data_IF_069058300299
#
_entry.id   IF_069058300299
#
_cell.length_a   1.000
_cell.length_b   1.000
_cell.length_c   1.000
_cell.angle_alpha   90.00
_cell.angle_beta   90.00
_cell.angle_gamma   90.00
#
_symmetry.space_group_name_H-M   'P 1'
#
loop_
_entity.id
_entity.type
_entity.pdbx_description
1 polymer ?
#
# COMPACT_ATOMS: atom_id res chain seq x y z
N UNK A 1 16.44 15.15 26.18
CA UNK A 1 15.64 14.16 25.18
C UNK A 1 15.02 14.71 23.81
N UNK A 2 14.91 14.49 22.97
CA UNK A 2 14.00 15.25 22.07
C UNK A 2 13.45 14.27 21.06
N UNK A 3 11.92 14.52 21.03
CA UNK A 3 11.42 13.41 20.44
C UNK A 3 10.20 14.38 19.49
N UNK A 4 9.32 13.09 19.13
CA UNK A 4 8.74 13.86 17.88
C UNK A 4 6.93 13.32 19.06
N UNK A 5 5.70 13.79 18.98
CA UNK A 5 4.64 13.81 19.71
C UNK A 5 3.76 13.61 19.16
N UNK A 6 3.69 13.30 17.70
CA UNK A 6 2.52 13.62 16.83
C UNK A 6 1.53 12.58 17.15
N UNK A 7 1.28 11.47 18.20
CA UNK A 7 0.23 10.45 18.07
C UNK A 7 0.45 10.47 19.62
N UNK A 8 1.23 10.69 20.67
CA UNK A 8 1.48 11.41 21.91
C UNK A 8 -0.03 9.98 22.46
N UNK A 9 -0.89 10.54 22.65
CA UNK A 9 -2.49 10.03 23.41
C UNK A 9 -3.19 9.25 22.06
N UNK A 10 -2.80 8.89 21.20
CA UNK A 10 -3.67 8.10 20.00
C UNK A 10 -3.24 6.65 20.12
N UNK A 11 -4.25 6.06 20.67
CA UNK A 11 -4.38 4.18 20.96
C UNK A 11 -4.68 4.21 19.56
N UNK A 12 -3.47 2.98 19.01
CA UNK A 12 -4.12 2.59 17.70
C UNK A 12 -4.09 1.19 17.82
N UNK A 13 -5.40 0.90 17.56
CA UNK A 13 -5.46 -0.41 17.14
C UNK A 13 -4.17 -1.09 15.89
N UNK A 14 -4.98 -2.77 16.11
CA UNK A 14 -3.64 -3.75 15.39
C UNK A 14 -3.67 -3.09 13.98
N UNK A 15 -2.88 -3.46 13.65
CA UNK A 15 -1.92 -3.30 12.12
C UNK A 15 -3.31 -3.83 11.15
N UNK A 16 -2.97 -5.32 11.24
CA UNK A 16 -3.86 -6.14 10.52
C UNK A 16 -5.48 -6.16 10.34
N UNK A 17 -6.02 -5.86 11.50
CA UNK A 17 -7.24 -5.58 11.69
C UNK A 17 -7.75 -4.35 10.75
N UNK A 18 -7.01 -3.17 10.85
CA UNK A 18 -7.02 -2.19 9.89
C UNK A 18 -6.75 -2.60 8.68
N UNK A 19 -5.67 -2.87 8.24
CA UNK A 19 -5.36 -3.31 6.57
C UNK A 19 -6.74 -4.33 6.18
N UNK A 20 -7.17 -5.30 7.30
CA UNK A 20 -8.02 -6.05 6.64
C UNK A 20 -9.41 -5.02 6.50
N UNK A 21 -9.99 -4.10 7.35
CA UNK A 21 -11.07 -3.36 6.93
C UNK A 21 -11.09 -2.78 5.72
N UNK A 22 -9.93 -2.08 5.79
CA UNK A 22 -9.88 -1.52 4.47
C UNK A 22 -9.76 -1.97 3.37
N UNK A 23 -8.89 -3.22 3.18
CA UNK A 23 -9.56 -3.65 2.04
C UNK A 23 -10.89 -4.56 1.56
N UNK A 24 -11.42 -4.58 3.04
CA UNK A 24 -12.69 -5.26 2.74
C UNK A 24 -14.08 -3.87 2.13
N UNK A 25 -13.81 -2.94 3.06
CA UNK A 25 -14.23 -1.77 2.35
C UNK A 25 -14.29 -1.57 1.19
N UNK A 26 -12.91 -1.69 0.12
CA UNK A 26 -12.68 -1.64 -0.88
C UNK A 26 -13.60 -2.42 -1.99
N UNK A 27 -13.38 -3.77 -1.38
CA UNK A 27 -13.91 -4.78 -2.25
C UNK A 27 -15.56 -4.68 -1.92
N UNK A 28 -16.46 -4.31 -0.58
CA UNK A 28 -17.40 -4.24 -0.62
C UNK A 28 -17.60 -2.78 -1.63
N UNK A 29 -17.13 -2.21 -2.06
CA UNK A 29 -17.57 -0.50 -2.98
C UNK A 29 -17.36 -1.39 -4.48
N UNK A 30 -16.28 -1.81 -4.73
CA UNK A 30 -16.42 -2.49 -6.09
C UNK A 30 -17.65 -3.43 -6.11
N UNK A 31 -17.69 -4.44 -5.97
CA UNK A 31 -18.90 -5.16 -5.88
C UNK A 31 -20.01 -4.32 -6.08
N UNK A 32 -20.13 -3.41 -5.74
CA UNK A 32 -21.89 -2.83 -5.69
C UNK A 32 -21.77 -2.04 -7.07
N UNK A 33 -20.80 -1.72 -7.25
CA UNK A 33 -20.29 -0.77 -8.90
C UNK A 33 -19.77 0.38 -8.38
N UNK A 34 -19.42 0.37 -7.37
CA UNK A 34 -18.87 1.91 -7.17
C UNK A 34 -17.05 2.69 -7.54
N UNK A 35 -16.71 3.10 -7.31
CA UNK A 35 -15.29 3.38 -7.78
C UNK A 35 -14.72 3.61 -5.89
N UNK A 36 -13.32 3.42 -6.09
CA UNK A 36 -12.75 4.32 -4.71
C UNK A 36 -11.73 4.89 -5.31
N UNK A 37 -11.29 5.83 -4.49
CA UNK A 37 -10.11 6.48 -4.82
C UNK A 37 -9.58 6.96 -3.09
N UNK A 38 -8.45 6.71 -3.08
CA UNK A 38 -7.59 6.72 -2.22
C UNK A 38 -6.58 7.78 -2.61
N UNK A 39 -6.84 8.91 -1.11
CA UNK A 39 -5.45 9.95 -1.78
C UNK A 39 -4.42 9.78 -0.48
N UNK A 40 -3.90 9.80 -1.21
CA UNK A 40 -1.89 9.14 -0.33
C UNK A 40 -0.96 10.19 -1.48
N UNK A 41 0.06 10.43 -0.69
CA UNK A 41 1.62 10.57 -0.47
C UNK A 41 1.90 9.65 -1.74
N UNK A 42 2.37 9.97 -3.11
CA UNK A 42 3.04 8.93 -3.69
C UNK A 42 4.42 8.50 -3.01
N UNK A 43 4.89 9.21 -2.23
CA UNK A 43 6.34 8.59 -1.58
C UNK A 43 5.68 8.57 0.20
N UNK A 44 6.56 6.91 0.39
CA UNK A 44 6.55 6.46 1.61
C UNK A 44 5.41 5.77 2.10
N UNK A 45 4.38 5.59 2.74
CA UNK A 45 3.04 5.01 2.94
C UNK A 45 2.39 4.56 2.08
N UNK A 46 2.53 4.60 0.97
CA UNK A 46 1.71 4.24 -0.03
C UNK A 46 2.15 2.96 -1.00
N UNK A 47 3.46 2.90 -0.87
CA UNK A 47 3.99 1.61 -1.34
C UNK A 47 3.43 0.19 -0.71
N UNK A 48 3.51 0.90 0.76
CA UNK A 48 2.80 -0.85 1.98
C UNK A 48 1.54 -0.46 1.39
N UNK A 49 0.65 0.38 1.17
CA UNK A 49 -0.68 0.20 0.86
C UNK A 49 -0.93 -0.77 -0.30
N UNK A 50 -0.13 0.03 -1.80
CA UNK A 50 0.31 -0.70 -3.16
C UNK A 50 0.35 -2.47 -2.77
N UNK A 51 1.19 -2.80 -1.89
CA UNK A 51 1.38 -4.01 -1.70
C UNK A 51 0.68 -5.09 -0.87
N UNK A 52 -0.10 -3.75 0.27
CA UNK A 52 -1.34 -4.55 1.01
C UNK A 52 -2.57 -4.83 -0.60
N UNK A 53 -2.82 -4.59 -1.02
CA UNK A 53 -3.83 -4.52 -1.79
C UNK A 53 -3.30 -5.32 -3.37
N UNK A 54 -2.18 -5.67 -3.95
CA UNK A 54 -1.63 -6.50 -4.37
C UNK A 54 -2.11 -7.82 -3.81
N UNK A 55 -1.69 -8.09 -2.63
CA UNK A 55 -1.85 -9.27 -1.72
C UNK A 55 -3.55 -9.77 -1.51
N UNK A 56 -4.42 -8.67 -1.68
CA UNK A 56 -5.66 -8.82 -1.34
C UNK A 56 -6.39 -9.58 -2.44
N UNK A 57 -5.61 -8.41 -3.31
CA UNK A 57 -6.23 -8.89 -5.13
C UNK A 57 -6.08 -10.47 -5.39
N UNK A 58 -5.13 -10.60 -5.41
CA UNK A 58 -4.34 -11.97 -6.01
C UNK A 58 -5.16 -13.61 -4.95
N UNK A 59 -5.35 -12.83 -3.82
CA UNK A 59 -5.89 -14.16 -2.80
C UNK A 59 -7.37 -13.41 -2.97
N UNK A 60 -8.29 -12.75 -3.13
CA UNK A 60 -9.73 -12.51 -3.34
C UNK A 60 -10.44 -12.65 -5.11
N UNK A 61 -8.94 -13.11 -5.65
CA UNK A 61 -9.04 -12.89 -7.37
C UNK A 61 -10.13 -12.02 -7.66
N UNK A 62 -9.76 -10.78 -7.46
CA UNK A 62 -10.46 -9.33 -7.97
C UNK A 62 -9.81 -9.53 -9.33
N UNK A 63 -11.11 -8.84 -10.34
CA UNK A 63 -11.14 -8.67 -11.98
C UNK A 63 -11.12 -7.03 -11.96
N UNK A 64 -10.93 -6.50 -10.68
CA UNK A 64 -10.83 -4.92 -11.01
C UNK A 64 -9.53 -4.51 -10.77
N UNK A 65 -9.83 -3.29 -12.35
CA UNK A 65 -8.15 -2.72 -12.29
C UNK A 65 -7.66 -1.59 -11.58
N UNK A 66 -6.55 -1.61 -10.92
CA UNK A 66 -6.09 -0.41 -9.77
C UNK A 66 -5.07 0.51 -10.56
N UNK A 67 -5.71 1.86 -10.60
CA UNK A 67 -4.68 3.05 -11.01
C UNK A 67 -3.91 3.90 -9.97
N UNK A 68 -2.72 3.94 -10.45
CA UNK A 68 -1.66 4.53 -9.76
C UNK A 68 -1.34 5.61 -10.44
N UNK A 69 -1.14 6.96 -10.35
CA UNK A 69 -1.08 8.57 -11.16
C UNK A 69 0.53 8.33 -11.61
N UNK A 70 0.77 7.75 -12.63
CA UNK A 70 2.12 7.41 -13.59
C UNK A 70 3.04 8.41 -13.18
N UNK A 71 3.11 9.59 -13.18
CA UNK A 71 3.96 10.57 -13.39
C UNK A 71 5.43 10.73 -12.21
N UNK A 72 4.87 10.68 -10.76
CA UNK A 72 5.44 10.72 -9.37
C UNK A 72 5.55 8.80 -9.20
N UNK A 73 4.96 7.96 -9.65
CA UNK A 73 5.15 6.68 -9.63
C UNK A 73 6.40 5.63 -9.98
N UNK A 74 6.70 5.91 -11.21
CA UNK A 74 7.79 5.29 -11.87
C UNK A 74 9.02 6.27 -11.26
N UNK A 75 9.20 7.19 -10.76
CA UNK A 75 10.23 8.42 -10.22
C UNK A 75 10.43 7.32 -8.77
N UNK A 76 9.07 7.76 -8.25
CA UNK A 76 9.67 6.82 -6.85
C UNK A 76 9.89 5.65 -7.00
N UNK A 77 9.26 4.45 -7.50
CA UNK A 77 9.93 3.11 -7.77
C UNK A 77 11.11 2.72 -8.19
N UNK A 78 12.23 3.80 -8.91
CA UNK A 78 13.39 3.84 -9.26
C UNK A 78 13.83 4.50 -7.94
N UNK A 79 13.68 4.99 -7.28
CA UNK A 79 14.55 5.35 -5.84
C UNK A 79 14.29 4.42 -4.99
N UNK A 80 13.36 3.42 -5.01
CA UNK A 80 12.82 2.13 -3.91
C UNK A 80 13.70 1.12 -4.23
N UNK A 81 13.82 0.68 -5.56
CA UNK A 81 14.91 0.07 -6.48
C UNK A 81 16.23 -0.16 -5.83
N UNK A 82 16.81 1.40 -5.78
CA UNK A 82 17.67 1.98 -5.84
C UNK A 82 18.56 1.43 -3.96
N UNK A 83 17.22 1.67 -3.13
CA UNK A 83 17.66 2.00 -1.77
C UNK A 83 17.16 0.83 -1.23
N UNK A 84 16.71 -0.96 -1.73
CA UNK A 84 15.49 -1.85 -1.31
C UNK A 84 16.75 -2.36 -0.21
N UNK A 85 17.99 -1.94 -0.06
CA UNK A 85 18.78 -2.67 0.88
C UNK A 85 18.06 -2.11 2.60
N UNK A 86 17.67 -0.79 2.29
CA UNK A 86 17.17 0.05 3.68
C UNK A 86 15.78 -1.28 3.58
N UNK A 87 15.17 -1.50 3.12
CA UNK A 87 13.90 -2.21 3.11
C UNK A 87 13.88 -2.98 4.13
N UNK A 88 12.68 -3.59 4.61
CA UNK A 88 12.96 -5.12 5.72
C UNK A 88 12.99 -6.14 4.99
N UNK A 89 13.75 -7.08 5.61
CA UNK A 89 13.51 -8.65 5.37
C UNK A 89 12.79 -9.30 4.27
N UNK A 90 11.99 -8.97 4.40
CA UNK A 90 10.54 -9.55 3.41
C UNK A 90 10.61 -9.12 1.94
N UNK A 91 10.78 -7.62 2.04
CA UNK A 91 10.94 -7.23 0.89
C UNK A 91 11.83 -7.13 0.14
N UNK A 92 13.30 -7.28 0.69
CA UNK A 92 14.61 -7.63 0.06
C UNK A 92 14.49 -9.44 -0.77
N UNK A 93 13.66 -9.73 0.11
CA UNK A 93 13.94 -11.46 -0.50
C UNK A 93 12.75 -11.77 -1.82
N UNK A 94 12.06 -10.78 -2.00
CA UNK A 94 10.75 -10.58 -2.86
C UNK A 94 11.22 -10.24 -4.16
N UNK A 95 11.45 -11.23 -4.99
CA UNK A 95 11.95 -11.29 -6.88
C UNK A 95 11.45 -10.10 -7.47
N UNK A 96 10.16 -9.89 -7.35
CA UNK A 96 9.84 -8.72 -8.19
C UNK A 96 9.03 -7.22 -6.83
N UNK A 97 9.87 -6.81 -6.05
CA UNK A 97 9.38 -5.74 -5.13
C UNK A 97 8.75 -4.43 -5.93
N UNK A 98 7.12 -3.43 -5.60
CA UNK A 98 7.23 -3.00 -6.45
C UNK A 98 6.86 -2.78 -7.90
N UNK A 99 6.29 -4.36 -8.65
CA UNK A 99 6.09 -4.35 -9.81
C UNK A 99 4.56 -4.51 -9.11
N UNK A 100 3.61 -3.80 -10.08
CA UNK A 100 2.17 -4.45 -9.62
C UNK A 100 1.33 -4.11 -10.88
N UNK A 101 1.01 -5.04 -10.86
CA UNK A 101 0.61 -5.93 -12.96
C UNK A 101 -1.34 -5.36 -12.76
N UNK A 102 -1.56 -5.50 -11.62
CA UNK A 102 -3.14 -5.25 -11.78
C UNK A 102 -3.17 -3.61 -11.15
#
# INVERSE_FOLDING_TARGET
MITETTCCTTIRSSKRAKEHELCCKVQETLEKGGKVLVPILMMGRSQELCMIFEQHWVRAQLNFPIFVVKGMAEKANAFFKLFSSWASKKVRTAERPFHFPH
#
